data_IF_182184277769
#
_entry.id   IF_182184277769
#
_cell.length_a   1.000
_cell.length_b   1.000
_cell.length_c   1.000
_cell.angle_alpha   90.00
_cell.angle_beta   90.00
_cell.angle_gamma   90.00
#
_symmetry.space_group_name_H-M   'P 1'
#
loop_
_entity.id
_entity.type
_entity.pdbx_description
1 polymer ?
#
# COMPACT_ATOMS: atom_id res chain seq x y z
N UNK A 1 -4.19 -51.85 43.69
CA UNK A 1 -3.61 -50.60 42.89
C UNK A 1 -3.39 -50.24 41.66
N UNK A 2 -3.72 -49.21 41.16
CA UNK A 2 -3.99 -49.18 39.61
C UNK A 2 -4.50 -47.66 39.24
N UNK A 3 -3.56 -46.38 38.97
CA UNK A 3 -4.36 -44.98 38.70
C UNK A 3 -4.23 -44.93 37.46
N UNK A 4 -5.17 -45.23 36.31
CA UNK A 4 -4.77 -44.59 34.89
C UNK A 4 -4.45 -43.25 34.46
N UNK A 5 -3.39 -43.04 34.12
CA UNK A 5 -2.93 -41.63 33.94
C UNK A 5 -4.01 -41.02 32.64
N UNK A 6 -4.97 -40.44 32.47
CA UNK A 6 -5.25 -39.69 31.03
C UNK A 6 -4.49 -38.18 30.76
N UNK A 7 -3.25 -38.62 30.10
CA UNK A 7 -2.29 -37.08 29.65
C UNK A 7 -3.48 -36.62 28.30
N UNK A 8 -4.23 -35.70 28.95
CA UNK A 8 -4.88 -34.90 28.07
C UNK A 8 -4.15 -34.14 27.41
N UNK A 9 -4.08 -34.15 26.11
CA UNK A 9 -2.82 -33.42 25.17
C UNK A 9 -3.50 -31.87 25.02
N UNK A 10 -3.25 -30.75 25.45
CA UNK A 10 -3.43 -29.48 25.50
C UNK A 10 -2.88 -29.53 24.20
N UNK A 11 -3.50 -29.29 22.54
CA UNK A 11 -2.98 -28.71 21.55
C UNK A 11 -2.91 -26.98 21.81
N UNK A 12 -1.84 -26.53 22.09
CA UNK A 12 -2.15 -25.24 22.16
C UNK A 12 -1.47 -24.72 20.62
N UNK A 13 -2.93 -24.43 20.03
CA UNK A 13 -2.62 -23.87 18.53
C UNK A 13 -2.13 -22.31 18.54
N UNK A 14 -0.93 -21.95 18.71
CA UNK A 14 -0.25 -20.82 18.39
C UNK A 14 -0.82 -20.04 17.06
N UNK A 15 -1.63 -19.39 17.30
CA UNK A 15 -2.13 -18.43 16.18
C UNK A 15 -1.05 -17.17 16.75
N UNK A 16 0.29 -16.91 16.87
CA UNK A 16 1.15 -15.65 16.29
C UNK A 16 0.02 -15.02 15.24
N UNK A 17 -0.12 -13.58 15.59
CA UNK A 17 -0.66 -12.88 14.49
C UNK A 17 0.23 -12.49 13.84
N UNK A 18 0.79 -13.46 12.85
CA UNK A 18 1.16 -12.52 11.46
C UNK A 18 0.18 -11.85 10.94
N UNK A 19 0.39 -10.70 10.79
CA UNK A 19 -0.29 -9.33 9.76
C UNK A 19 -0.10 -9.99 8.59
N UNK A 20 -0.86 -11.26 8.06
CA UNK A 20 -1.21 -11.42 6.54
C UNK A 20 -1.58 -10.71 5.55
N UNK A 21 -0.63 -9.66 4.86
CA UNK A 21 -1.27 -9.30 4.16
C UNK A 21 -1.84 -10.07 2.64
N UNK A 22 -3.06 -10.32 2.61
CA UNK A 22 -3.62 -11.28 1.62
C UNK A 22 -3.79 -10.75 0.47
N UNK A 23 -2.63 -11.13 -0.87
CA UNK A 23 -2.74 -10.38 -2.20
C UNK A 23 -4.02 -10.86 -3.07
N UNK A 24 -4.97 -9.88 -2.39
CA UNK A 24 -6.39 -10.05 -2.93
C UNK A 24 -6.84 -8.55 -3.49
N UNK A 25 -6.47 -8.23 -4.79
CA UNK A 25 -6.99 -6.87 -5.04
C UNK A 25 -8.36 -6.29 -5.04
N UNK A 26 -8.12 -4.96 -5.17
CA UNK A 26 -10.06 -4.36 -4.52
C UNK A 26 -10.64 -4.29 -6.20
N UNK A 27 -12.18 -4.79 -5.92
CA UNK A 27 -12.76 -5.07 -7.19
C UNK A 27 -13.06 -3.37 -7.38
N UNK A 28 -13.07 -2.81 -7.19
CA UNK A 28 -13.82 -1.32 -7.58
C UNK A 28 -12.67 -0.15 -6.59
N UNK A 29 -12.66 1.41 -7.29
CA UNK A 29 -11.80 2.32 -6.46
C UNK A 29 -12.62 3.68 -6.90
N UNK A 30 -12.51 4.44 -5.88
CA UNK A 30 -12.28 6.16 -6.18
C UNK A 30 -11.25 6.83 -5.46
N UNK A 31 -10.30 7.63 -6.64
CA UNK A 31 -9.73 8.37 -6.41
C UNK A 31 -9.97 9.80 -5.89
N UNK A 32 -9.19 10.31 -5.19
CA UNK A 32 -9.32 11.58 -4.51
C UNK A 32 -10.91 12.00 -3.23
N UNK A 33 -11.56 10.91 -3.37
CA UNK A 33 -12.77 10.42 -2.18
C UNK A 33 -12.63 9.88 -1.60
N UNK A 34 -13.07 10.17 -0.18
CA UNK A 34 -13.06 9.44 1.22
C UNK A 34 -14.40 9.55 2.21
N UNK A 35 -14.85 8.45 2.77
CA UNK A 35 -16.23 8.46 3.61
C UNK A 35 -16.15 10.05 4.51
N UNK A 36 -17.75 10.24 4.05
CA UNK A 36 -17.68 11.66 4.99
C UNK A 36 -17.72 11.60 6.55
N UNK A 37 -17.23 12.82 7.33
CA UNK A 37 -17.14 12.74 8.70
C UNK A 37 -18.47 11.98 9.64
N UNK A 38 -19.66 12.38 9.05
CA UNK A 38 -20.58 11.26 9.69
C UNK A 38 -20.13 9.78 9.75
N UNK A 39 -19.69 9.37 8.33
CA UNK A 39 -19.91 7.68 8.04
C UNK A 39 -18.57 7.68 9.18
N UNK A 40 -16.94 8.09 9.11
CA UNK A 40 -16.07 7.96 9.85
C UNK A 40 -16.93 8.03 11.50
N UNK A 41 -17.33 8.51 11.92
CA UNK A 41 -17.90 9.01 13.33
C UNK A 41 -18.50 7.63 13.24
N UNK A 42 -19.65 7.44 12.97
CA UNK A 42 -20.58 6.11 12.81
C UNK A 42 -20.03 4.75 12.96
N UNK A 43 -18.45 4.73 12.43
CA UNK A 43 -18.12 3.51 11.39
C UNK A 43 -16.77 3.30 11.81
N UNK A 44 -16.23 2.55 12.98
CA UNK A 44 -14.49 2.21 12.93
C UNK A 44 -14.13 1.36 12.14
N UNK A 45 -12.82 1.84 11.79
CA UNK A 45 -11.95 0.85 11.12
C UNK A 45 -11.90 -0.90 12.01
N UNK A 46 -12.05 -1.44 10.90
CA UNK A 46 -11.89 -3.28 12.23
C UNK A 46 -10.08 -3.31 12.22
N UNK A 47 -9.31 -2.52 11.56
CA UNK A 47 -7.84 -2.34 11.53
C UNK A 47 -7.32 -1.53 10.54
N UNK A 48 -6.28 -0.87 11.01
CA UNK A 48 -5.64 0.46 10.09
C UNK A 48 -4.42 0.50 10.09
N UNK A 49 -3.42 0.26 9.19
CA UNK A 49 -1.86 0.07 8.69
C UNK A 49 -1.17 1.03 8.03
N UNK A 50 -0.84 1.48 9.49
CA UNK A 50 0.30 3.25 8.81
C UNK A 50 1.69 2.65 8.11
N UNK A 51 2.08 3.71 7.34
CA UNK A 51 3.46 3.55 6.73
C UNK A 51 3.46 2.77 5.14
N UNK A 52 1.94 2.19 4.78
CA UNK A 52 1.98 1.26 3.48
C UNK A 52 1.35 2.38 2.78
N UNK A 53 1.89 1.80 1.05
CA UNK A 53 1.54 2.65 -0.58
C UNK A 53 -0.03 2.69 -0.26
N UNK A 54 -0.43 3.32 -1.12
CA UNK A 54 -1.85 3.44 -1.19
C UNK A 54 -1.86 2.43 -2.72
N UNK A 55 -1.14 1.94 -3.40
CA UNK A 55 -0.81 0.33 -3.80
C UNK A 55 -1.42 -0.65 -3.26
N UNK A 56 -0.42 -0.79 -1.96
CA UNK A 56 -0.94 -1.88 -1.14
C UNK A 56 -1.81 -1.60 -0.34
N UNK A 57 -2.53 -1.00 -0.18
CA UNK A 57 -3.81 -0.78 0.55
C UNK A 57 -4.79 -1.03 -0.31
N UNK A 58 -5.09 -0.65 -1.97
CA UNK A 58 -5.56 -1.50 -2.62
C UNK A 58 -5.38 -2.53 -3.29
N UNK A 59 -4.13 -3.28 -2.80
CA UNK A 59 -3.63 -5.00 -3.98
C UNK A 59 -4.12 -5.78 -2.68
N UNK A 60 -4.06 -5.44 -1.44
CA UNK A 60 -4.18 -6.36 -0.11
C UNK A 60 -4.69 -6.22 0.53
N UNK A 61 -5.72 -7.53 1.10
CA UNK A 61 -7.15 -6.91 2.03
C UNK A 61 -5.67 -7.14 3.27
N UNK A 62 -6.32 -6.23 4.73
CA UNK A 62 -5.96 -6.21 5.72
C UNK A 62 -6.52 -6.94 6.77
N UNK A 63 -8.06 -7.68 6.72
CA UNK A 63 -8.64 -7.89 7.19
C UNK A 63 -8.73 -9.70 7.41
N UNK A 64 -8.54 -10.48 8.58
CA UNK A 64 -8.70 -11.78 8.22
C UNK A 64 -10.02 -12.50 8.62
N UNK A 65 -10.08 -14.07 8.69
CA UNK A 65 -10.76 -14.48 8.78
C UNK A 65 -11.17 -13.96 10.71
N UNK A 66 -12.50 -14.08 11.44
CA UNK A 66 -14.03 -14.36 10.77
C UNK A 66 -14.24 -12.77 9.87
N UNK A 67 -13.13 -11.63 10.30
CA UNK A 67 -13.72 -10.41 9.31
C UNK A 67 -13.71 -10.55 7.93
N UNK A 68 -14.81 -10.19 7.13
CA UNK A 68 -14.60 -10.09 5.70
C UNK A 68 -13.82 -8.64 5.26
N UNK A 69 -13.26 -8.37 4.04
CA UNK A 69 -12.74 -7.05 3.57
C UNK A 69 -13.48 -6.63 2.75
N UNK A 70 -14.74 -5.53 2.96
CA UNK A 70 -15.65 -4.65 1.84
C UNK A 70 -14.71 -3.54 1.21
N UNK A 71 -14.35 -2.65 2.10
CA UNK A 71 -13.89 -1.77 2.18
C UNK A 71 -12.44 -1.03 2.66
N UNK A 72 -11.70 -0.05 2.15
CA UNK A 72 -10.61 0.36 2.48
C UNK A 72 -10.77 1.96 2.30
N UNK A 73 -10.46 2.69 3.05
CA UNK A 73 -9.97 4.16 3.08
C UNK A 73 -8.45 4.06 3.45
N UNK A 74 -7.60 4.87 1.94
CA UNK A 74 -6.55 5.21 2.66
C UNK A 74 -6.56 6.96 2.88
N UNK A 75 -5.79 7.04 4.05
CA UNK A 75 -5.35 8.59 4.49
C UNK A 75 -3.79 8.77 4.41
N UNK A 76 -3.42 9.55 3.65
CA UNK A 76 -2.56 9.82 2.23
C UNK A 76 -1.70 11.08 3.68
N UNK A 77 -0.43 10.58 3.64
CA UNK A 77 0.59 11.09 4.76
C UNK A 77 1.77 11.63 4.04
N UNK A 78 1.75 13.31 3.73
CA UNK A 78 2.42 13.91 2.26
C UNK A 78 3.61 14.21 3.19
N UNK A 79 4.33 13.69 4.30
CA UNK A 79 6.11 13.62 4.62
C UNK A 79 6.43 12.74 3.65
N UNK A 80 5.75 11.99 2.91
CA UNK A 80 6.63 10.51 2.04
C UNK A 80 6.31 11.06 0.86
N UNK A 81 5.77 11.56 0.77
CA UNK A 81 5.54 12.38 -1.23
C UNK A 81 6.84 12.00 -1.88
N UNK A 82 8.06 12.27 -1.40
CA UNK A 82 9.28 11.86 -2.21
C UNK A 82 9.63 10.49 -2.05
N UNK A 83 9.16 9.60 -1.72
CA UNK A 83 9.80 8.48 -1.52
C UNK A 83 9.00 7.63 -2.83
N UNK A 84 10.30 6.50 -3.06
CA UNK A 84 9.39 5.17 -4.28
C UNK A 84 8.32 4.49 -3.74
N UNK A 85 7.51 4.54 -5.00
CA UNK A 85 6.21 3.86 -4.72
C UNK A 85 5.12 4.75 -3.70
N UNK A 86 5.33 5.98 -3.20
CA UNK A 86 4.39 7.02 -2.83
C UNK A 86 2.81 7.07 -3.70
N UNK A 87 2.29 7.63 -3.58
CA UNK A 87 1.47 8.57 -2.14
C UNK A 87 1.78 6.93 -0.93
N UNK A 88 2.03 7.56 0.31
CA UNK A 88 1.95 6.45 1.98
C UNK A 88 1.49 7.10 2.20
N UNK A 89 1.03 6.28 3.51
CA UNK A 89 -0.17 6.33 4.72
C UNK A 89 -1.01 5.65 5.20
N UNK A 90 -2.06 5.93 6.06
CA UNK A 90 -2.98 5.08 6.27
C UNK A 90 -3.90 3.97 5.64
N UNK A 91 -4.13 2.93 5.79
CA UNK A 91 -5.17 1.86 5.18
C UNK A 91 -5.87 1.65 5.99
N UNK A 92 -7.27 1.96 6.49
CA UNK A 92 -7.86 2.28 7.17
C UNK A 92 -8.88 0.82 6.83
N UNK A 93 -8.99 -0.79 6.89
CA UNK A 93 -10.16 -1.62 6.13
C UNK A 93 -11.06 -1.35 7.30
N UNK A 94 -12.13 -2.00 6.60
CA UNK A 94 -14.13 -2.17 7.44
C UNK A 94 -14.74 -3.18 6.69
N UNK A 95 -14.96 -3.65 7.16
CA UNK A 95 -16.37 -4.65 7.51
C UNK A 95 -17.80 -4.10 6.60
N UNK A 96 -17.45 -2.72 6.59
CA UNK A 96 -18.81 -2.42 5.56
C UNK A 96 -18.49 -1.32 4.69
N UNK A 97 -18.98 -0.92 3.86
CA UNK A 97 -18.58 0.32 2.99
C UNK A 97 -19.71 1.59 3.34
N UNK A 98 -19.05 2.83 2.64
CA UNK A 98 -20.15 3.27 2.75
C UNK A 98 -20.92 3.39 1.39
N UNK A 99 -22.35 4.14 1.90
CA UNK A 99 -23.42 4.31 0.01
C UNK A 99 -22.09 5.42 -0.67
N UNK A 100 -22.61 5.77 -2.12
CA UNK A 100 -21.85 6.36 -2.71
C UNK A 100 -22.11 8.17 -2.60
N UNK A 101 -23.33 8.66 -1.37
CA UNK A 101 -23.74 9.76 -0.90
C UNK A 101 -22.89 9.99 0.20
N UNK A 102 -22.25 8.80 0.44
CA UNK A 102 -21.09 8.78 2.24
C UNK A 102 -20.10 9.61 1.66
N UNK A 103 -19.71 9.75 0.27
CA UNK A 103 -18.38 9.93 -0.11
C UNK A 103 -18.40 11.39 -0.69
N UNK A 104 -17.45 12.03 -0.13
CA UNK A 104 -16.89 13.35 0.05
C UNK A 104 -15.60 13.80 -0.98
N UNK A 105 -15.61 14.89 -1.82
CA UNK A 105 -14.12 14.91 -2.66
C UNK A 105 -12.98 14.97 -1.30
N UNK A 106 -11.70 14.98 -1.81
CA UNK A 106 -10.80 14.67 -1.13
C UNK A 106 -9.52 14.97 -2.11
N UNK A 107 -8.94 15.73 -3.08
CA UNK A 107 -8.31 15.84 -3.48
C UNK A 107 -7.03 15.68 -2.90
N UNK A 108 -6.23 14.41 -3.17
CA UNK A 108 -4.36 14.14 -3.31
C UNK A 108 -4.48 13.90 -1.59
N UNK A 109 -5.32 14.00 -0.70
CA UNK A 109 -5.49 13.03 1.21
C UNK A 109 -6.05 12.55 1.05
N UNK A 110 -6.88 11.79 0.02
CA UNK A 110 -7.83 10.73 0.34
C UNK A 110 -8.12 9.73 -0.98
N UNK A 111 -8.02 8.12 -0.76
CA UNK A 111 -8.58 7.44 -2.08
C UNK A 111 -8.89 6.45 -1.27
N UNK A 112 -10.23 5.67 -2.00
CA UNK A 112 -10.88 5.27 -1.46
C UNK A 112 -11.25 3.47 -2.17
N UNK A 113 -10.91 1.94 -1.69
CA UNK A 113 -11.22 1.16 -2.99
C UNK A 113 -11.98 -0.13 -1.92
N UNK A 114 -12.54 -0.37 -3.01
CA UNK A 114 -13.81 -1.65 -2.34
C UNK A 114 -13.77 -3.29 -3.12
N UNK A 115 -14.39 -3.91 -2.31
CA UNK A 115 -13.79 -5.22 -2.32
C UNK A 115 -15.41 -6.00 -2.93
N UNK A 116 -15.69 -7.10 -3.29
CA UNK A 116 -17.39 -8.08 -3.61
C UNK A 116 -17.78 -7.05 -4.45
N UNK A 117 -17.14 -6.64 -5.72
CA UNK A 117 -18.05 -5.17 -6.27
C UNK A 117 -18.64 -4.39 -5.51
N UNK A 118 -19.21 -3.86 -4.22
CA UNK A 118 -19.37 -3.30 -3.68
C UNK A 118 -19.75 -1.74 -4.20
N UNK A 119 -18.74 -0.88 -4.21
CA UNK A 119 -18.67 0.54 -4.93
C UNK A 119 -17.43 0.66 -5.46
N UNK A 120 -17.48 2.15 -6.02
CA UNK A 120 -16.72 2.87 -6.94
C UNK A 120 -16.52 2.19 -8.69
N UNK A 121 -15.45 2.56 -9.17
CA UNK A 121 -15.27 2.41 -10.58
C UNK A 121 -14.40 0.98 -10.73
N UNK A 122 -14.75 0.23 -11.89
CA UNK A 122 -14.44 -0.81 -11.34
C UNK A 122 -12.36 -1.26 -11.71
N UNK A 123 -11.83 -2.03 -10.85
CA UNK A 123 -10.64 -2.43 -11.02
C UNK A 123 -10.12 -1.66 -9.82
N UNK A 124 -9.05 -1.37 -9.14
CA UNK A 124 -7.89 -1.65 -7.78
C UNK A 124 -7.27 0.02 -8.30
N UNK A 125 -7.07 1.09 -9.35
CA UNK A 125 -7.03 1.87 -9.07
C UNK A 125 -5.77 2.41 -9.23
N UNK A 126 -4.83 1.61 -9.57
CA UNK A 126 -3.12 2.00 -8.95
C UNK A 126 -2.13 1.68 -9.40
N UNK A 127 -0.99 1.54 -9.66
CA UNK A 127 -0.19 0.96 -10.05
C UNK A 127 0.29 -0.50 -9.17
N UNK A 128 1.08 -1.31 -9.65
CA UNK A 128 1.75 -2.40 -8.76
C UNK A 128 2.67 -2.02 -7.35
N UNK A 129 2.70 -2.76 -6.71
CA UNK A 129 3.40 -2.34 -5.36
C UNK A 129 4.73 -2.21 -5.81
N UNK A 130 5.15 -1.10 -5.10
CA UNK A 130 6.94 -0.78 -5.71
C UNK A 130 7.56 -0.50 -4.21
N UNK A 131 9.05 -0.79 -4.85
CA UNK A 131 10.11 -0.97 -3.40
C UNK A 131 9.97 0.26 -3.70
N UNK A 132 10.45 0.28 -1.77
CA UNK A 132 10.38 1.67 -1.19
C UNK A 132 12.08 2.26 -1.80
N UNK A 133 12.98 1.16 -1.77
CA UNK A 133 14.75 1.75 -2.32
C UNK A 133 14.58 2.45 -3.61
N UNK A 134 14.10 2.08 -4.71
CA UNK A 134 14.23 2.13 -5.90
C UNK A 134 12.99 2.40 -6.81
N UNK A 135 11.98 1.94 -6.58
CA UNK A 135 10.50 2.11 -7.19
C UNK A 135 10.01 1.04 -8.35
N UNK A 136 11.16 -0.19 -8.28
CA UNK A 136 10.49 -1.08 -8.91
C UNK A 136 8.95 -2.02 -8.54
N UNK A 137 8.54 -2.42 -9.76
CA UNK A 137 7.28 -3.06 -9.37
C UNK A 137 7.81 -4.24 -8.55
N UNK A 138 7.02 -5.03 -7.78
CA UNK A 138 6.83 -6.33 -7.24
C UNK A 138 5.48 -6.88 -6.80
N UNK A 139 5.31 -7.57 -5.58
CA UNK A 139 4.16 -8.00 -5.03
C UNK A 139 4.61 -8.75 -3.43
N UNK A 140 3.62 -8.24 -2.58
CA UNK A 140 3.49 -9.52 -1.87
C UNK A 140 3.21 -10.70 -1.78
N UNK A 141 3.61 -11.42 -1.00
CA UNK A 141 3.01 -12.90 -0.68
C UNK A 141 1.86 -13.10 0.19
N UNK A 142 0.72 -13.61 -0.68
CA UNK A 142 0.21 -13.69 0.62
C UNK A 142 -0.33 -14.10 1.76
N UNK A 143 0.59 -15.24 2.19
CA UNK A 143 0.77 -15.62 3.37
C UNK A 143 1.95 -15.32 4.11
N UNK A 144 2.84 -14.57 3.58
CA UNK A 144 3.90 -14.15 4.58
C UNK A 144 3.68 -12.17 4.70
N UNK A 145 3.09 -11.59 3.63
CA UNK A 145 3.38 -10.95 3.63
C UNK A 145 4.71 -9.89 2.91
N UNK A 146 5.78 -11.17 2.72
CA UNK A 146 7.46 -10.71 1.89
C UNK A 146 6.69 -9.98 0.54
N UNK A 147 7.62 -8.53 0.65
CA UNK A 147 7.43 -8.11 -0.73
C UNK A 147 8.42 -8.85 -1.86
N UNK A 148 8.45 -8.65 -2.65
CA UNK A 148 9.61 -9.98 -3.86
C UNK A 148 9.26 -8.49 -4.68
N UNK A 149 10.91 -7.95 -5.33
CA UNK A 149 10.88 -7.51 -7.18
C UNK A 149 10.51 -8.04 -8.02
N UNK A 150 10.31 -7.65 -8.87
CA UNK A 150 9.40 -8.15 -10.25
C UNK A 150 8.89 -8.50 -10.82
N UNK A 151 7.83 -9.35 -11.79
CA UNK A 151 6.91 -9.88 -12.16
C UNK A 151 5.85 -10.52 -11.40
N UNK A 152 5.01 -10.02 -10.98
CA UNK A 152 3.87 -10.82 -9.72
C UNK A 152 3.61 -12.25 -9.71
N UNK A 153 3.40 -12.92 -9.41
CA UNK A 153 3.46 -13.95 -9.46
C UNK A 153 1.95 -14.43 -9.32
N UNK A 154 1.01 -14.38 -10.24
CA UNK A 154 -0.51 -14.80 -10.12
C UNK A 154 -0.78 -15.73 -9.41
N UNK A 155 -0.30 -16.94 -9.48
CA UNK A 155 -0.34 -18.13 -8.90
C UNK A 155 -0.54 -18.05 -7.49
N UNK A 156 0.03 -17.51 -6.97
CA UNK A 156 0.26 -17.01 -5.32
C UNK A 156 -0.77 -15.71 -4.68
N UNK A 157 -1.89 -14.86 -6.01
CA UNK A 157 -2.54 -14.16 -5.89
C UNK A 157 -3.99 -14.83 -5.58
N UNK A 158 -4.62 -14.58 -3.68
CA UNK A 158 -5.70 -14.95 -3.17
C UNK A 158 -6.88 -14.07 -3.60
N UNK A 159 -7.11 -14.53 -5.06
CA UNK A 159 -8.70 -13.46 -5.41
C UNK A 159 -9.86 -13.91 -4.57
N UNK A 160 -10.26 -13.20 -4.48
CA UNK A 160 -11.48 -13.47 -3.99
C UNK A 160 -11.91 -14.32 -2.76
N UNK A 161 -11.03 -14.41 -1.88
CA UNK A 161 -10.60 -15.13 -0.64
C UNK A 161 -11.49 -15.47 0.46
N UNK A 162 -11.64 -14.28 1.04
CA UNK A 162 -12.66 -13.73 2.09
C UNK A 162 -14.21 -14.10 1.73
N UNK A 163 -14.44 -14.10 0.57
CA UNK A 163 -15.48 -14.50 -0.29
C UNK A 163 -16.11 -15.82 -0.33
N UNK A 164 -15.37 -17.03 0.41
CA UNK A 164 -15.14 -17.97 0.55
C UNK A 164 -15.24 -18.37 2.41
N UNK A 165 -15.46 -17.56 2.62
CA UNK A 165 -15.06 -17.59 4.25
C UNK A 165 -16.34 -18.21 5.38
N UNK A 166 -16.23 -19.62 5.68
CA UNK A 166 -17.54 -19.69 6.55
C UNK A 166 -18.88 -18.59 7.04
N UNK A 167 -20.15 -18.74 6.33
CA UNK A 167 -21.02 -17.64 6.96
C UNK A 167 -21.13 -16.45 6.12
N UNK A 168 -20.33 -16.51 5.90
CA UNK A 168 -20.03 -15.02 4.22
C UNK A 168 -21.60 -15.29 3.03
N UNK A 169 -22.22 -14.22 3.04
CA UNK A 169 -23.04 -14.56 1.79
C UNK A 169 -23.14 -13.10 0.93
N UNK A 170 -22.41 -12.76 -0.18
CA UNK A 170 -22.44 -11.94 -0.71
C UNK A 170 -23.62 -11.47 -2.11
N UNK A 171 -24.40 -11.97 -1.21
CA UNK A 171 -25.94 -11.40 -1.92
C UNK A 171 -26.59 -10.64 -0.69
N UNK A 172 -26.13 -11.10 0.85
CA UNK A 172 -26.33 -9.14 1.58
C UNK A 172 -25.69 -8.38 1.20
N UNK A 173 -24.55 -8.59 0.75
CA UNK A 173 -23.88 -6.96 0.76
C UNK A 173 -24.84 -5.83 -0.24
N UNK A 174 -24.77 -4.53 0.27
CA UNK A 174 -25.17 -3.44 -0.76
C UNK A 174 -24.00 -3.40 -1.95
N UNK A 175 -24.77 -3.07 -2.74
CA UNK A 175 -24.20 -2.64 -4.34
C UNK A 175 -24.23 -1.43 -4.50
N UNK A 176 -22.90 -0.58 -5.39
CA UNK A 176 -23.72 0.50 -5.35
C UNK A 176 -24.48 0.69 -7.09
N UNK A 177 -25.61 1.41 -7.46
CA UNK A 177 -26.40 0.94 -8.54
C UNK A 177 -25.04 1.75 -9.97
N UNK A 178 -25.07 1.40 -11.03
CA UNK A 178 -24.51 1.46 -12.14
C UNK A 178 -24.72 3.24 -12.47
N UNK A 179 -25.92 3.53 -11.89
CA UNK A 179 -26.24 5.08 -11.59
C UNK A 179 -25.43 5.75 -10.53
N UNK A 180 -24.96 5.27 -9.33
CA UNK A 180 -24.13 5.93 -8.73
C UNK A 180 -22.46 5.67 -8.61
N UNK A 181 -22.26 4.59 -9.67
CA UNK A 181 -20.56 4.33 -10.22
C UNK A 181 -20.34 5.35 -10.78
N UNK A 182 -21.28 5.87 -12.01
CA UNK A 182 -21.22 6.69 -12.93
C UNK A 182 -21.12 8.11 -12.72
N UNK A 183 -21.74 8.51 -11.46
CA UNK A 183 -21.78 9.71 -10.71
C UNK A 183 -20.32 10.17 -10.86
N UNK A 184 -19.26 9.31 -10.33
CA UNK A 184 -17.98 9.54 -10.02
C UNK A 184 -17.06 9.35 -11.29
N UNK A 185 -17.82 9.14 -12.56
CA UNK A 185 -16.84 9.28 -14.09
C UNK A 185 -16.33 10.98 -14.38
N UNK A 186 -15.62 10.68 -14.23
CA UNK A 186 -14.66 11.94 -14.53
C UNK A 186 -13.13 11.78 -14.95
N UNK A 187 -12.66 13.01 -15.40
CA UNK A 187 -11.35 13.17 -15.68
C UNK A 187 -10.14 13.33 -14.28
N UNK A 188 -10.68 13.47 -12.77
CA UNK A 188 -10.39 13.44 -11.77
C UNK A 188 -10.31 11.82 -11.35
N UNK A 189 -10.58 10.63 -12.02
CA UNK A 189 -10.44 9.34 -12.24
C UNK A 189 -9.88 8.96 -13.13
N UNK A 190 -9.20 9.91 -14.08
CA UNK A 190 -8.53 9.30 -15.26
C UNK A 190 -6.86 8.79 -14.99
N UNK A 191 -6.14 9.01 -13.99
CA UNK A 191 -5.06 8.79 -13.58
C UNK A 191 -4.73 7.40 -13.02
N UNK A 192 -4.35 6.11 -13.44
CA UNK A 192 -4.03 4.95 -12.78
C UNK A 192 -2.73 5.01 -11.81
N UNK A 193 -2.95 6.44 -11.13
CA UNK A 193 -2.13 5.93 -9.82
C UNK A 193 -2.12 7.83 -9.24
N UNK A 194 -2.58 7.25 -7.94
CA UNK A 194 -2.33 9.04 -7.06
C UNK A 194 -1.68 9.74 -7.26
N UNK A 195 -1.43 11.09 -6.85
CA UNK A 195 -0.36 12.04 -6.97
C UNK A 195 0.63 12.35 -5.99
N UNK A 196 1.50 11.88 -6.09
CA UNK A 196 2.20 12.29 -4.79
C UNK A 196 2.33 13.56 -4.49
N UNK A 197 1.88 14.53 -3.72
CA UNK A 197 1.91 15.50 -3.52
C UNK A 197 0.22 16.49 -3.26
N UNK A 198 0.11 17.33 -2.73
CA UNK A 198 -0.58 18.14 -2.03
C UNK A 198 -1.22 19.13 -3.46
N UNK A 199 -3.11 19.56 -3.06
CA UNK A 199 -3.60 19.90 -4.52
C UNK A 199 -2.88 20.78 -5.39
N UNK A 200 -1.23 21.82 -4.84
CA UNK A 200 -1.37 22.83 -5.51
C UNK A 200 0.59 22.73 -5.37
N UNK A 201 0.84 21.36 -4.95
CA UNK A 201 1.95 21.16 -4.81
C UNK A 201 2.56 20.16 -6.27
N UNK A 202 4.01 20.74 -6.88
CA UNK A 202 4.53 19.15 -8.06
C UNK A 202 4.19 17.62 -7.37
N UNK A 203 3.78 16.79 -8.43
CA UNK A 203 4.23 15.43 -7.91
C UNK A 203 5.36 15.48 -7.80
N UNK A 204 6.11 14.41 -6.65
CA UNK A 204 6.92 14.44 -5.97
C UNK A 204 7.76 13.15 -6.27
N UNK A 205 6.94 11.71 -6.89
CA UNK A 205 7.05 10.51 -7.24
C UNK A 205 8.22 10.48 -7.96
N UNK A 206 9.48 10.08 -7.13
CA UNK A 206 10.91 10.10 -8.12
C UNK A 206 10.50 8.99 -8.84
N UNK A 207 9.45 8.09 -9.56
CA UNK A 207 9.61 6.73 -10.73
C UNK A 207 10.20 5.76 -10.06
N UNK A 208 10.50 4.75 -11.17
CA UNK A 208 11.50 3.90 -10.84
C UNK A 208 12.68 4.23 -10.92
N UNK A 209 13.72 3.64 -10.35
CA UNK A 209 15.14 4.03 -10.84
C UNK A 209 15.45 3.94 -12.16
N UNK A 210 16.97 3.56 -12.80
CA UNK A 210 16.90 2.64 -13.78
C UNK A 210 17.43 1.57 -13.63
N UNK A 211 17.27 0.89 -14.28
CA UNK A 211 17.21 -0.48 -14.33
C UNK A 211 16.33 -1.23 -13.59
N UNK A 212 15.47 -0.98 -12.70
CA UNK A 212 14.10 -1.60 -11.92
C UNK A 212 12.95 -2.05 -12.39
N UNK A 213 12.61 -2.98 -12.22
CA UNK A 213 11.52 -3.53 -13.07
C UNK A 213 10.24 -2.62 -13.00
N UNK A 214 9.86 -2.82 -14.12
CA UNK A 214 8.38 -2.09 -14.57
C UNK A 214 8.72 -0.65 -14.76
N UNK A 215 10.13 0.05 -14.58
CA UNK A 215 10.47 0.90 -15.69
C UNK A 215 9.06 2.58 -15.44
N UNK A 216 8.62 2.96 -14.06
CA UNK A 216 7.85 3.52 -14.05
C UNK A 216 7.80 4.92 -13.80
N UNK A 217 7.13 6.21 -14.98
CA UNK A 217 7.15 7.61 -15.22
C UNK A 217 6.03 8.01 -14.55
N UNK A 218 6.07 8.72 -13.28
CA UNK A 218 4.72 9.54 -12.83
C UNK A 218 4.60 10.44 -13.77
N UNK A 219 3.22 11.04 -13.80
CA UNK A 219 2.41 12.16 -14.29
C UNK A 219 2.72 13.03 -14.05
N UNK A 220 2.79 14.06 -14.72
CA UNK A 220 3.07 15.71 -14.34
C UNK A 220 1.49 15.90 -13.47
N UNK A 221 2.10 16.71 -12.55
CA UNK A 221 1.14 17.68 -11.67
C UNK A 221 -0.32 17.98 -12.05
N UNK A 222 0.18 18.85 -13.22
CA UNK A 222 -1.26 19.14 -14.21
C UNK A 222 -2.10 17.98 -14.99
N UNK A 223 -1.74 17.00 -14.62
CA UNK A 223 -2.74 15.66 -15.53
C UNK A 223 -3.41 15.53 -13.94
N UNK A 224 -3.41 15.89 -12.97
CA UNK A 224 -4.15 15.65 -11.70
C UNK A 224 -5.70 16.62 -11.66
N UNK A 225 -6.86 16.19 -11.29
CA UNK A 225 -7.81 17.30 -11.43
C UNK A 225 -8.55 17.29 -10.22
N UNK A 226 -8.67 18.25 -9.58
CA UNK A 226 -10.02 18.00 -8.26
C UNK A 226 -11.12 17.61 -9.01
N UNK A 227 -11.68 16.53 -8.27
CA UNK A 227 -12.84 15.78 -8.50
C UNK A 227 -13.56 16.97 -8.33
N UNK A 228 -15.01 16.75 -8.55
CA UNK A 228 -16.23 17.47 -8.87
C UNK A 228 -16.49 17.89 -7.43
N UNK A 229 -16.87 19.01 -7.26
CA UNK A 229 -17.40 19.56 -6.01
C UNK A 229 -16.23 19.40 -4.43
N UNK A 230 -15.10 19.73 -4.75
CA UNK A 230 -13.77 19.34 -4.22
C UNK A 230 -13.85 21.31 -3.96
N UNK A 231 -13.55 21.85 -2.64
CA UNK A 231 -12.95 23.17 -2.29
C UNK A 231 -11.60 23.40 -1.87
N UNK A 232 -10.77 24.16 -2.90
CA UNK A 232 -9.29 24.57 -1.96
C UNK A 232 -9.56 24.98 -0.68
N UNK A 233 -8.79 24.73 0.08
CA UNK A 233 -8.40 24.88 1.46
C UNK A 233 -7.23 26.76 1.43
N UNK A 234 -7.11 27.08 2.02
CA UNK A 234 -6.87 28.22 2.49
C UNK A 234 -5.07 28.31 1.88
N UNK A 235 -4.27 27.05 2.04
CA UNK A 235 -3.59 26.87 1.14
C UNK A 235 -3.18 26.20 0.06
N UNK A 236 -4.17 26.13 -0.46
CA UNK A 236 -4.44 26.01 -2.12
C UNK A 236 -4.35 27.46 -3.43
N UNK A 237 -3.51 27.67 -2.66
CA UNK A 237 -3.44 29.00 -3.34
C UNK A 237 -3.31 29.29 -4.74
N UNK A 238 -3.12 27.99 -5.65
CA UNK A 238 -3.09 28.11 -6.97
C UNK A 238 -4.98 28.05 -7.49
N UNK A 239 -5.70 27.37 -7.27
CA UNK A 239 -7.11 27.80 -7.46
C UNK A 239 -8.09 29.43 -6.77
N UNK A 240 -7.29 30.19 -6.97
CA UNK A 240 -7.78 31.03 -6.37
C UNK A 240 -9.16 31.75 -7.00
N UNK A 241 -9.41 30.76 -7.90
CA UNK A 241 -10.83 31.90 -8.89
C UNK A 241 -11.84 30.46 -9.21
N UNK A 242 -11.58 29.19 -7.99
CA UNK A 242 -12.49 27.48 -8.61
C UNK A 242 -11.31 26.83 -9.08
N UNK A 243 -11.99 25.55 -8.46
CA UNK A 243 -11.60 24.25 -8.99
C UNK A 243 -10.87 24.11 -10.76
N UNK A 244 -11.75 24.63 -11.16
CA UNK A 244 -11.48 24.39 -12.58
C UNK A 244 -10.49 25.43 -13.40
N UNK A 245 -9.63 26.00 -12.99
CA UNK A 245 -8.59 26.72 -13.23
C UNK A 245 -7.63 25.65 -13.08
N UNK A 246 -6.51 25.00 -13.58
CA UNK A 246 -5.16 24.16 -13.68
C UNK A 246 -4.08 25.03 -12.73
N UNK A 247 -3.50 24.41 -12.15
CA UNK A 247 -2.18 25.14 -11.86
C UNK A 247 -1.18 25.66 -12.89
N UNK A 248 -0.66 27.35 -13.21
CA UNK A 248 0.23 27.27 -14.05
C UNK A 248 1.09 26.92 -13.85
N UNK A 249 1.91 26.36 -14.70
CA UNK A 249 3.28 26.42 -14.84
C UNK A 249 4.24 27.27 -13.61
N UNK A 250 5.02 26.70 -12.71
CA UNK A 250 5.83 27.68 -11.87
C UNK A 250 6.91 28.25 -12.44
N UNK A 251 7.14 29.41 -13.21
CA UNK A 251 8.17 30.25 -13.70
C UNK A 251 9.87 29.70 -12.92
N UNK A 252 9.28 29.57 -11.36
CA UNK A 252 10.52 30.43 -10.88
C UNK A 252 11.66 28.91 -10.64
N UNK A 253 11.62 27.81 -10.88
CA UNK A 253 12.18 27.16 -11.32
C UNK A 253 12.58 26.23 -12.47
N UNK A 254 13.35 26.68 -13.27
CA UNK A 254 14.25 25.63 -14.20
C UNK A 254 14.90 24.53 -13.73
N UNK A 255 14.36 23.50 -14.48
CA UNK A 255 15.61 22.23 -13.91
C UNK A 255 15.89 21.95 -14.38
N UNK A 256 17.28 21.40 -13.75
CA UNK A 256 18.63 20.97 -14.62
C UNK A 256 18.03 20.06 -15.52
N UNK A 257 18.03 20.17 -16.34
CA UNK A 257 18.33 19.72 -17.79
C UNK A 257 19.80 19.98 -17.95
N UNK A 258 20.27 18.31 -18.42
CA UNK A 258 21.84 18.30 -18.50
C UNK A 258 21.77 18.90 -19.82
N UNK A 259 22.36 19.86 -19.97
CA UNK A 259 23.21 21.00 -21.38
C UNK A 259 23.84 20.28 -22.42
N UNK A 260 23.00 19.48 -23.43
CA UNK A 260 23.73 19.02 -24.65
C UNK A 260 24.36 19.99 -25.15
N UNK A 261 25.69 20.22 -24.91
CA UNK A 261 26.59 20.99 -26.08
C UNK A 261 28.07 20.30 -25.84
N UNK A 262 28.39 20.17 -27.08
CA UNK A 262 29.19 20.19 -28.12
C UNK A 262 29.36 19.46 -29.42
N UNK A 263 28.83 20.40 -30.78
CA UNK A 263 30.03 20.28 -31.80
C UNK A 263 30.54 21.45 -32.40
N UNK A 264 31.54 20.98 -33.23
CA UNK A 264 32.32 21.97 -34.13
C UNK A 264 32.19 21.09 -35.46
N UNK A 265 32.17 21.48 -36.68
CA UNK A 265 32.37 21.02 -37.26
C UNK A 265 34.07 21.05 -38.07
N UNK A 266 34.39 20.41 -38.58
CA UNK A 266 33.80 18.34 -39.64
C UNK A 266 34.82 17.89 -39.42
N UNK A 267 35.86 17.71 -39.70
CA UNK A 267 36.30 17.64 -41.72
C UNK A 267 37.49 17.39 -42.14
N UNK A 268 37.91 16.42 -43.31
CA UNK A 268 38.82 15.60 -43.75
C UNK A 268 39.77 14.46 -43.43
N UNK A 269 40.10 13.63 -44.15
CA UNK A 269 41.08 12.67 -44.69
C UNK A 269 41.22 11.15 -44.17
N UNK A 270 40.91 10.32 -44.89
CA UNK A 270 41.31 9.17 -45.37
C UNK A 270 41.57 7.91 -44.39
N UNK A 271 41.54 6.84 -45.30
CA UNK A 271 41.78 5.57 -44.79
C UNK A 271 41.16 4.81 -43.98
N UNK A 272 40.27 3.58 -44.37
CA UNK A 272 40.10 2.29 -44.16
C UNK A 272 41.02 1.45 -44.26
N UNK A 273 41.39 0.56 -43.77
CA UNK A 273 40.38 -0.81 -44.21
C UNK A 273 40.22 -2.19 -43.00
N UNK A 274 39.50 -2.87 -43.01
CA UNK A 274 38.95 -4.15 -42.54
C UNK A 274 38.82 -4.18 -41.22
N UNK A 275 38.22 -5.50 -40.82
CA UNK A 275 38.38 -6.82 -41.47
C UNK A 275 36.58 -7.54 -40.68
N UNK A 276 35.84 -8.34 -41.81
CA UNK A 276 34.68 -8.75 -41.91
C UNK A 276 34.05 -9.31 -40.36
N UNK A 277 32.51 -9.09 -40.31
CA UNK A 277 31.55 -10.28 -40.21
C UNK A 277 31.92 -11.95 -40.03
N UNK A 278 31.12 -12.20 -38.75
CA UNK A 278 30.35 -13.33 -39.17
C UNK A 278 30.09 -14.70 -38.19
N UNK A 279 29.16 -15.02 -37.95
CA UNK A 279 28.81 -16.65 -37.38
C UNK A 279 29.21 -17.29 -36.10
N UNK A 280 28.19 -17.49 -35.60
CA UNK A 280 27.65 -18.52 -35.08
C UNK A 280 28.21 -19.65 -34.37
N UNK A 281 27.04 -20.65 -33.85
CA UNK A 281 26.81 -22.13 -33.18
C UNK A 281 27.21 -22.73 -32.03
N UNK A 282 26.02 -22.31 -30.97
CA UNK A 282 25.86 -23.55 -30.43
C UNK A 282 26.60 -24.31 -29.59
N UNK A 283 26.08 -24.61 -28.11
CA UNK A 283 26.42 -25.90 -27.42
C UNK A 283 25.50 -25.33 -26.42
N UNK A 284 24.40 -26.48 -25.60
CA UNK A 284 23.60 -26.33 -24.54
C UNK A 284 24.70 -27.16 -23.20
N UNK A 285 23.94 -27.67 -22.10
CA UNK A 285 25.04 -27.12 -20.91
C UNK A 285 25.25 -28.34 -20.37
N UNK A 286 26.20 -27.89 -19.18
CA UNK A 286 26.80 -29.23 -18.32
C UNK A 286 25.86 -28.60 -16.72
N UNK A 287 25.56 -29.39 -16.51
CA UNK A 287 25.31 -29.34 -14.37
C UNK A 287 26.21 -29.42 -13.87
N UNK A 288 26.94 -28.93 -12.78
CA UNK A 288 27.41 -29.09 -11.67
C UNK A 288 26.60 -28.71 -10.47
N UNK A 289 25.80 -30.10 -9.86
CA UNK A 289 25.67 -30.16 -8.81
C UNK A 289 26.57 -30.40 -7.62
N UNK A 290 26.52 -29.05 -7.05
CA UNK A 290 27.91 -29.66 -5.59
C UNK A 290 27.22 -29.25 -4.15
N UNK A 291 26.74 -30.67 -3.53
CA UNK A 291 26.53 -30.28 -2.23
C UNK A 291 27.50 -30.04 -0.72
N UNK A 292 26.98 -30.13 0.24
CA UNK A 292 27.75 -29.75 1.21
C UNK A 292 28.57 -28.53 1.79
N UNK A 293 28.21 -27.79 3.31
CA UNK A 293 28.29 -28.37 4.29
C UNK A 293 28.55 -27.98 5.38
N UNK A 294 27.83 -27.64 6.59
CA UNK A 294 28.00 -26.95 7.71
C UNK A 294 29.50 -26.58 8.32
N UNK A 295 29.38 -25.55 8.49
CA UNK A 295 30.63 -25.21 9.97
C UNK A 295 29.77 -24.10 10.90
N UNK A 296 29.73 -24.02 11.88
CA UNK A 296 29.23 -23.28 13.53
C UNK A 296 30.74 -22.78 13.62
N UNK A 297 31.29 -22.27 14.16
CA UNK A 297 31.42 -21.74 15.89
C UNK A 297 30.77 -20.80 16.74
N UNK A 298 30.23 -21.44 17.79
CA UNK A 298 30.54 -20.70 19.04
C UNK A 298 30.35 -19.99 19.62
N UNK A 299 30.33 -19.64 20.92
CA UNK A 299 30.90 -18.90 22.27
C UNK A 299 32.47 -17.82 22.82
N UNK A 300 31.92 -17.06 23.37
CA UNK A 300 31.95 -16.65 24.55
C UNK A 300 31.55 -15.26 24.69
N UNK A 301 30.62 -15.22 25.66
CA UNK A 301 30.81 -15.02 27.41
C UNK A 301 31.21 -13.21 27.61
N UNK A 302 31.41 -13.08 28.88
CA UNK A 302 30.28 -13.03 30.01
C UNK A 302 30.38 -11.35 30.47
N UNK A 303 29.14 -10.86 31.08
CA UNK A 303 28.82 -9.91 31.93
C UNK A 303 28.02 -9.71 32.53
N UNK A 304 28.01 -10.27 34.06
CA UNK A 304 27.35 -10.34 35.22
C UNK A 304 27.36 -9.30 36.02
N UNK A 305 27.09 -8.76 36.67
CA UNK A 305 27.08 -7.63 38.02
C UNK A 305 25.78 -7.31 38.67
N UNK A 306 25.63 -7.56 39.78
CA UNK A 306 24.29 -7.73 40.74
C UNK A 306 24.47 -6.95 42.21
N UNK A 307 23.74 -6.01 42.68
CA UNK A 307 23.24 -5.72 44.04
C UNK A 307 22.10 -5.38 44.41
N UNK A 308 22.07 -5.95 45.63
CA UNK A 308 20.67 -5.76 46.61
C UNK A 308 21.30 -4.39 47.42
N UNK A 309 20.07 -4.13 48.19
CA UNK A 309 18.81 -4.59 48.69
C UNK A 309 17.72 -3.48 48.83
N UNK A 310 16.87 -3.00 49.52
CA UNK A 310 16.37 -3.36 50.84
C UNK A 310 14.74 -3.04 50.98
N UNK A 311 14.26 -2.89 51.82
CA UNK A 311 13.08 -3.09 52.44
C UNK A 311 12.80 -1.52 53.12
N UNK A 312 11.31 -1.09 53.03
CA UNK A 312 10.70 -1.01 54.34
C UNK A 312 9.15 -0.43 54.16
N UNK A 313 8.38 -0.81 55.06
CA UNK A 313 7.21 -0.49 55.75
C UNK A 313 6.11 -0.29 54.71
N UNK A 314 4.98 -0.72 54.43
CA UNK A 314 3.21 -0.70 54.84
C UNK A 314 2.71 -0.03 56.65
N UNK A 315 1.58 -0.07 56.87
CA UNK A 315 0.48 0.54 55.91
C UNK A 315 -0.31 1.65 56.42
N UNK A 316 -1.50 2.10 56.04
CA UNK A 316 -2.53 2.45 57.05
C UNK A 316 -4.04 1.77 55.84
N UNK A 317 -5.25 1.79 56.66
CA UNK A 317 -6.14 0.99 56.25
C UNK A 317 -7.52 2.17 56.02
N UNK A 318 -8.32 2.16 55.21
CA UNK A 318 -10.05 1.90 55.00
C UNK A 318 -10.79 0.74 54.66
N UNK A 319 -11.52 0.40 55.02
CA UNK A 319 -12.50 -0.77 54.46
C UNK A 319 -13.82 -0.29 54.43
N UNK A 320 -14.42 -0.21 53.17
CA UNK A 320 -16.05 -0.41 52.88
C UNK A 320 -16.28 -0.73 51.96
N UNK A 321 -17.52 -1.46 51.46
CA UNK A 321 -17.84 -2.77 51.59
C UNK A 321 -19.19 -2.61 51.68
N UNK A 322 -20.24 -3.62 50.14
CA UNK A 322 -20.85 -4.82 50.01
C UNK A 322 -21.86 -3.58 49.46
N UNK A 323 -22.94 -4.13 48.70
CA UNK A 323 -23.75 -5.18 48.27
C UNK A 323 -24.24 -5.62 46.96
N UNK A 324 -24.22 -6.85 46.51
CA UNK A 324 -24.70 -7.75 45.51
C UNK A 324 -26.24 -7.08 45.32
N UNK A 325 -27.03 -7.20 44.34
CA UNK A 325 -28.21 -8.31 43.76
C UNK A 325 -28.63 -8.21 42.37
N UNK A 326 -28.73 -9.26 42.05
CA UNK A 326 -29.27 -9.43 40.48
C UNK A 326 -30.75 -9.72 40.51
N UNK A 327 -31.25 -9.16 39.27
CA UNK A 327 -32.55 -9.39 38.52
C UNK A 327 -32.20 -9.24 37.40
#
# INVERSE_FOLDING_TARGET
MGFSCLTAFFISFFLAGLVSANWDPSTGYLHNYRPSPAWLNKFKPSESSPHVQVSECSINTRLHYPKVQVFAWFEVNHVWDGNHGCPYGTCHAYVVHPAAADMVPSFTEGHSFFWHKTGGLPGNGVKPISNPRHGGFGYEVSLTGKFIDGPANTQSQQLDHDGKYPGFNKKKLQLWSQAEMNAFKGTDQSQKHPKCGTPCGPNKDPGSAPGAYGGYKPASASTYKPPKGWKPNKGDTCFKNGPDLLPKPDPSKPGKGSGNLNKPKDEDSTTDPKHKNADNSTTKPKNQQQDSSTTDPSNKKDGSSTKTTKSSSNPTHRKKSLRKKCT
#
